data_IF_784957916782
#
_entry.id   IF_784957916782
#
_cell.length_a   1.000
_cell.length_b   1.000
_cell.length_c   1.000
_cell.angle_alpha   90.00
_cell.angle_beta   90.00
_cell.angle_gamma   90.00
#
_symmetry.space_group_name_H-M   'P 1'
#
loop_
_entity.id
_entity.type
_entity.pdbx_description
1 polymer ?
#
# COMPACT_ATOMS: atom_id res chain seq x y z
N UNK A 1 -29.84 19.49 2.55
CA UNK A 1 -29.57 19.53 0.98
C UNK A 1 -27.97 19.07 0.57
N UNK A 2 -28.58 18.12 -0.35
CA UNK A 2 -27.47 17.70 -1.42
C UNK A 2 -28.49 17.21 -2.65
N UNK A 3 -27.83 18.67 -3.30
CA UNK A 3 -28.39 18.55 -4.51
C UNK A 3 -27.38 17.98 -5.67
N UNK A 4 -27.42 16.92 -7.01
CA UNK A 4 -26.72 17.10 -7.83
C UNK A 4 -26.91 15.25 -8.87
N UNK A 5 -27.38 15.17 -9.81
CA UNK A 5 -26.86 15.10 -11.02
C UNK A 5 -27.24 13.85 -10.95
N UNK A 6 -28.42 13.13 -11.17
CA UNK A 6 -29.01 11.94 -11.98
C UNK A 6 -28.66 11.50 -13.99
N UNK A 7 -27.61 10.60 -13.37
CA UNK A 7 -27.22 10.15 -14.98
C UNK A 7 -27.91 8.85 -15.41
N UNK A 8 -29.41 8.95 -16.00
CA UNK A 8 -30.38 8.25 -15.90
C UNK A 8 -30.59 6.73 -15.72
N UNK A 9 -30.46 5.69 -14.32
CA UNK A 9 -30.59 4.65 -14.30
C UNK A 9 -32.21 4.01 -14.85
N UNK A 10 -32.50 3.41 -15.84
CA UNK A 10 -33.89 2.76 -16.41
C UNK A 10 -34.68 2.20 -15.81
N UNK A 11 -35.87 2.28 -15.65
CA UNK A 11 -36.98 1.70 -14.59
C UNK A 11 -36.76 0.41 -14.13
N UNK A 12 -35.85 -0.34 -14.80
CA UNK A 12 -35.55 -1.80 -14.47
C UNK A 12 -35.03 -1.70 -12.87
N UNK A 13 -33.75 -0.82 -13.16
CA UNK A 13 -32.94 -0.44 -12.08
C UNK A 13 -33.45 -0.07 -10.77
N UNK A 14 -34.34 0.66 -11.02
CA UNK A 14 -35.56 1.47 -9.91
C UNK A 14 -36.34 0.19 -9.04
N UNK A 15 -36.42 -0.26 -9.90
CA UNK A 15 -37.54 -1.86 -9.11
C UNK A 15 -36.48 -2.41 -8.43
N UNK A 16 -35.05 -3.40 -8.88
CA UNK A 16 -34.09 -3.78 -8.38
C UNK A 16 -33.18 -3.21 -7.01
N UNK A 17 -32.93 -2.07 -7.11
CA UNK A 17 -32.62 -1.63 -6.03
C UNK A 17 -30.79 -2.00 -5.68
N UNK A 18 -30.35 -1.68 -7.19
CA UNK A 18 -29.42 -2.20 -7.84
C UNK A 18 -28.12 -0.79 -6.63
N UNK A 19 -27.15 -1.08 -6.16
CA UNK A 19 -26.39 -0.33 -5.85
C UNK A 19 -25.23 -0.30 -6.43
N UNK A 20 -24.40 0.21 -6.63
CA UNK A 20 -22.28 0.58 -6.99
C UNK A 20 -21.57 0.08 -6.03
N UNK A 21 -21.33 -1.15 -6.14
CA UNK A 21 -20.34 -2.22 -5.81
C UNK A 21 -18.87 -1.64 -6.11
N UNK A 22 -17.74 -1.20 -5.31
CA UNK A 22 -16.53 -1.36 -5.60
C UNK A 22 -15.86 -2.35 -6.06
N UNK A 23 -15.37 -2.49 -7.34
CA UNK A 23 -14.56 -3.58 -7.30
C UNK A 23 -12.76 -3.79 -7.38
N UNK A 24 -12.20 -4.16 -6.62
CA UNK A 24 -10.75 -4.37 -6.28
C UNK A 24 -9.91 -5.53 -6.91
N UNK A 25 -10.41 -6.50 -7.94
CA UNK A 25 -9.71 -7.47 -8.63
C UNK A 25 -8.36 -7.42 -8.77
N UNK A 26 -7.74 -6.13 -9.13
CA UNK A 26 -6.54 -5.62 -9.27
C UNK A 26 -5.82 -5.38 -8.21
N UNK A 27 -6.12 -5.04 -6.67
CA UNK A 27 -5.61 -4.37 -5.66
C UNK A 27 -6.37 -2.62 -5.91
N UNK A 28 -5.98 -2.22 -4.34
CA UNK A 28 -6.19 -0.32 -4.24
C UNK A 28 -6.96 -0.41 -2.80
N UNK A 29 -7.38 1.49 -2.71
CA UNK A 29 -7.31 1.33 -1.32
C UNK A 29 -8.78 1.51 -1.05
N UNK A 30 -9.73 1.13 -0.25
CA UNK A 30 -11.21 0.94 -0.09
C UNK A 30 -11.33 2.74 0.39
N UNK A 31 -12.19 3.41 -0.29
CA UNK A 31 -12.55 4.48 -0.38
C UNK A 31 -12.01 5.34 -1.56
N UNK A 32 -10.95 4.65 -2.35
CA UNK A 32 -10.80 5.64 -3.16
C UNK A 32 -11.50 4.87 -4.70
N UNK A 33 -10.61 5.77 -5.52
CA UNK A 33 -11.31 5.64 -7.24
C UNK A 33 -11.25 3.97 -7.38
N UNK A 34 -12.61 3.02 -7.76
CA UNK A 34 -12.44 1.86 -8.24
C UNK A 34 -13.42 1.80 -9.14
N UNK A 35 -13.46 0.71 -10.33
CA UNK A 35 -14.21 0.05 -11.07
C UNK A 35 -15.62 -0.35 -10.18
N UNK A 36 -16.87 0.02 -10.80
CA UNK A 36 -18.25 -0.59 -9.96
C UNK A 36 -18.95 -1.53 -10.87
N UNK A 37 -19.57 -2.27 -10.14
CA UNK A 37 -20.63 -3.14 -10.46
C UNK A 37 -21.47 -2.84 -10.14
N UNK A 38 -22.84 -2.84 -10.98
CA UNK A 38 -24.29 -2.72 -10.54
C UNK A 38 -24.53 -4.06 -9.57
N UNK A 39 -24.64 -4.38 -8.58
CA UNK A 39 -25.51 -5.86 -8.13
C UNK A 39 -26.52 -5.37 -7.17
N UNK A 40 -27.72 -6.28 -6.81
CA UNK A 40 -28.61 -5.74 -5.87
C UNK A 40 -28.24 -5.68 -4.39
N UNK A 41 -28.72 -4.64 -3.69
CA UNK A 41 -28.86 -4.75 -2.48
C UNK A 41 -28.49 -6.05 -1.71
N UNK A 42 -29.16 -7.19 -1.93
CA UNK A 42 -29.81 -7.94 -1.36
C UNK A 42 -28.73 -8.94 -1.05
N UNK A 43 -28.10 -9.03 -2.26
CA UNK A 43 -26.54 -9.76 -2.23
C UNK A 43 -25.23 -9.25 -0.82
N UNK A 44 -25.65 -8.31 -0.24
CA UNK A 44 -24.70 -8.13 1.05
C UNK A 44 -25.83 -8.35 2.36
N UNK A 45 -27.13 -8.56 1.84
CA UNK A 45 -27.99 -8.37 3.62
C UNK A 45 -27.38 -9.62 4.74
N UNK A 46 -26.94 -10.35 4.17
CA UNK A 46 -26.58 -11.43 5.60
C UNK A 46 -24.66 -11.65 5.01
N UNK A 47 -24.66 -11.06 4.12
CA UNK A 47 -23.02 -11.49 4.03
C UNK A 47 -22.19 -10.97 5.31
N UNK A 48 -21.11 -12.14 5.61
CA UNK A 48 -20.47 -12.42 6.62
C UNK A 48 -19.44 -10.68 6.95
N UNK A 49 -18.98 -10.52 7.65
CA UNK A 49 -18.78 -9.17 8.00
C UNK A 49 -17.35 -9.78 8.48
N UNK A 50 -16.58 -9.39 7.52
CA UNK A 50 -15.26 -10.26 8.31
C UNK A 50 -14.13 -8.73 9.05
N UNK A 51 -14.87 -7.89 8.86
CA UNK A 51 -14.06 -6.36 9.84
C UNK A 51 -14.27 -6.53 11.23
N UNK A 52 -15.08 -7.63 11.83
CA UNK A 52 -15.02 -7.81 13.22
C UNK A 52 -14.64 -9.53 13.36
N UNK A 53 -13.87 -9.76 12.92
CA UNK A 53 -13.21 -11.60 12.99
C UNK A 53 -14.50 -12.16 12.98
N UNK A 54 -13.92 -13.78 12.81
CA UNK A 54 -14.86 -14.35 12.60
C UNK A 54 -15.05 -14.74 14.55
N UNK A 55 -15.71 -15.77 15.04
CA UNK A 55 -15.57 -16.64 16.20
C UNK A 55 -14.23 -15.76 17.26
N UNK A 56 -13.34 -14.90 16.77
CA UNK A 56 -12.09 -14.01 17.10
C UNK A 56 -11.91 -13.09 17.12
N UNK A 57 -11.04 -12.58 17.64
CA UNK A 57 -10.84 -11.12 17.64
C UNK A 57 -10.53 -10.48 16.17
N UNK A 58 -11.35 -8.67 16.31
CA UNK A 58 -11.33 -8.09 15.07
C UNK A 58 -10.89 -8.39 13.95
N UNK A 59 -9.49 -8.46 14.09
CA UNK A 59 -8.59 -8.69 13.51
C UNK A 59 -7.98 -10.19 12.83
N UNK A 60 -8.56 -11.03 13.32
CA UNK A 60 -8.77 -12.30 13.39
C UNK A 60 -9.29 -13.27 12.37
N UNK A 61 -8.63 -14.50 11.50
CA UNK A 61 -9.59 -15.25 10.71
C UNK A 61 -9.16 -16.68 10.52
N UNK A 62 -9.53 -17.49 10.54
CA UNK A 62 -9.18 -19.23 10.72
C UNK A 62 -8.55 -19.31 8.79
N UNK A 63 -7.48 -20.15 9.21
CA UNK A 63 -6.67 -19.86 7.65
C UNK A 63 -6.09 -21.56 8.14
N UNK A 64 -6.22 -22.51 6.73
CA UNK A 64 -6.37 -23.74 6.11
C UNK A 64 -4.59 -23.90 5.83
N UNK A 65 -3.45 -24.22 6.39
CA UNK A 65 -2.06 -24.54 6.21
C UNK A 65 -1.68 -25.63 5.62
N UNK A 66 -0.95 -25.81 4.90
CA UNK A 66 -0.22 -26.90 4.20
C UNK A 66 1.06 -26.95 5.22
N UNK A 67 2.22 -28.62 5.48
CA UNK A 67 2.68 -28.91 6.73
C UNK A 67 3.79 -28.25 5.19
N UNK A 68 4.79 -27.40 6.19
CA UNK A 68 6.21 -26.51 5.67
C UNK A 68 6.03 -25.51 5.23
N UNK A 69 4.93 -24.83 5.44
CA UNK A 69 4.25 -22.96 5.57
C UNK A 69 4.99 -22.28 6.34
N UNK A 70 5.29 -21.59 5.94
CA UNK A 70 6.04 -20.66 7.16
C UNK A 70 4.73 -18.75 7.30
N UNK A 71 4.37 -18.93 8.08
CA UNK A 71 3.39 -17.78 8.71
C UNK A 71 4.50 -16.29 9.20
N UNK A 72 4.67 -15.66 8.15
CA UNK A 72 4.75 -14.24 9.21
C UNK A 72 4.23 -13.17 9.97
N UNK A 73 4.74 -13.02 11.24
CA UNK A 73 3.95 -11.72 12.12
C UNK A 73 4.07 -10.71 10.94
N UNK A 74 3.43 -9.66 11.54
CA UNK A 74 3.56 -8.25 10.85
C UNK A 74 5.08 -7.69 11.04
N UNK A 75 5.73 -7.84 11.91
CA UNK A 75 7.19 -7.52 12.03
C UNK A 75 7.96 -8.35 10.63
N UNK A 76 7.68 -9.25 10.85
CA UNK A 76 8.35 -9.97 9.77
C UNK A 76 8.19 -9.94 8.50
N UNK A 77 7.04 -9.59 7.98
CA UNK A 77 6.17 -9.09 6.54
C UNK A 77 6.98 -8.06 6.01
N UNK A 78 7.22 -6.91 7.46
CA UNK A 78 7.76 -5.57 6.69
C UNK A 78 9.37 -5.57 6.58
N UNK A 79 9.91 -6.52 7.30
CA UNK A 79 11.47 -6.88 7.43
C UNK A 79 11.45 -7.47 5.96
N UNK A 80 10.57 -8.63 5.46
CA UNK A 80 10.43 -9.35 4.49
C UNK A 80 10.85 -8.67 3.19
N UNK A 81 9.58 -7.01 3.08
CA UNK A 81 9.21 -5.96 2.08
C UNK A 81 10.47 -5.18 2.01
N UNK A 82 11.23 -5.14 3.33
CA UNK A 82 12.70 -4.23 3.18
C UNK A 82 13.74 -4.93 2.55
N UNK A 83 13.57 -5.70 2.90
CA UNK A 83 14.87 -7.16 2.20
C UNK A 83 14.59 -7.43 0.35
N UNK A 84 13.27 -7.62 0.18
CA UNK A 84 13.22 -7.70 -1.25
C UNK A 84 13.33 -6.14 -1.56
N UNK A 85 13.40 -5.19 -1.13
CA UNK A 85 13.41 -4.14 -1.66
C UNK A 85 14.88 -3.42 -1.38
N UNK A 86 15.57 -4.08 -0.91
CA UNK A 86 16.96 -3.76 -0.90
C UNK A 86 17.97 -4.58 -1.88
N UNK A 87 17.60 -4.11 -3.04
CA UNK A 87 19.49 -4.27 -3.57
C UNK A 87 19.66 -2.47 -3.07
N UNK A 88 20.01 -1.85 -2.42
CA UNK A 88 20.68 -0.47 -2.19
C UNK A 88 21.37 0.29 -3.08
N UNK A 89 21.04 1.11 -3.98
CA UNK A 89 21.49 1.70 -5.14
C UNK A 89 22.69 0.95 -4.61
N UNK A 90 24.18 0.95 -5.14
CA UNK A 90 25.50 1.22 -5.22
C UNK A 90 25.84 2.65 -5.88
N UNK A 91 26.57 3.89 -4.93
CA UNK A 91 26.66 5.02 -5.30
C UNK A 91 27.87 5.39 -5.18
N UNK A 92 28.63 5.75 -6.28
CA UNK A 92 30.06 5.70 -7.11
C UNK A 92 30.34 6.90 -6.76
N UNK A 93 30.80 7.68 -5.62
CA UNK A 93 31.31 9.37 -5.59
C UNK A 93 32.75 8.88 -5.93
N UNK A 94 33.13 10.26 -7.01
CA UNK A 94 34.59 10.67 -7.27
C UNK A 94 34.58 11.93 -6.34
N UNK A 95 35.68 12.17 -5.70
CA UNK A 95 35.76 13.38 -4.80
C UNK A 95 37.03 13.78 -5.40
N UNK A 96 37.55 15.50 -6.52
CA UNK A 96 38.40 15.68 -6.71
C UNK A 96 38.51 16.99 -5.59
N UNK A 97 39.78 17.21 -5.22
CA UNK A 97 40.22 17.96 -4.07
C UNK A 97 42.09 18.24 -4.06
N UNK A 98 41.94 20.03 -4.14
CA UNK A 98 43.06 20.17 -4.37
C UNK A 98 44.31 19.58 -3.54
N UNK A 99 44.19 19.24 -2.35
CA UNK A 99 44.85 18.59 -1.88
C UNK A 99 44.44 17.37 -0.79
N UNK A 100 45.26 16.67 0.05
CA UNK A 100 44.65 15.32 1.06
C UNK A 100 44.06 16.16 2.50
N UNK A 101 44.86 17.07 2.83
CA UNK A 101 44.58 17.90 3.95
C UNK A 101 43.30 18.37 3.88
N UNK A 102 42.98 19.44 3.30
CA UNK A 102 42.18 19.86 2.72
C UNK A 102 41.12 18.93 2.76
N UNK A 103 41.01 17.73 2.14
CA UNK A 103 39.64 16.94 2.06
C UNK A 103 39.29 16.42 3.28
N UNK A 104 40.40 15.80 4.21
CA UNK A 104 40.74 15.88 5.83
C UNK A 104 40.12 16.67 6.99
N UNK A 105 40.25 18.03 6.35
CA UNK A 105 39.44 19.10 7.37
C UNK A 105 38.09 19.17 7.13
N UNK A 106 37.60 18.75 5.95
CA UNK A 106 36.44 18.88 5.46
C UNK A 106 35.74 17.45 5.24
N UNK A 107 36.08 16.52 6.28
CA UNK A 107 35.05 15.02 5.90
C UNK A 107 33.72 14.78 6.55
N UNK A 108 33.52 15.60 7.61
CA UNK A 108 32.42 15.76 8.33
C UNK A 108 31.47 16.12 7.16
N UNK A 109 31.59 17.73 7.37
CA UNK A 109 30.82 18.38 5.95
C UNK A 109 30.32 17.62 4.99
N UNK A 110 31.32 17.07 4.29
CA UNK A 110 31.32 16.35 3.08
C UNK A 110 30.19 14.87 3.05
N UNK A 111 30.57 14.21 4.34
CA UNK A 111 29.92 13.30 4.36
C UNK A 111 28.52 13.64 5.35
N UNK A 112 27.99 14.39 5.63
CA UNK A 112 27.23 14.80 5.70
C UNK A 112 25.64 15.04 4.67
N UNK A 113 26.57 16.42 3.89
CA UNK A 113 26.22 16.32 2.53
C UNK A 113 25.98 14.94 1.84
N UNK A 114 26.86 14.46 1.02
CA UNK A 114 26.31 12.95 0.94
C UNK A 114 25.19 12.20 1.12
N UNK A 115 25.42 12.02 2.34
CA UNK A 115 24.39 11.32 3.44
C UNK A 115 22.48 11.82 2.75
N UNK A 116 22.60 13.47 3.02
CA UNK A 116 21.21 13.62 2.33
C UNK A 116 21.09 13.94 0.97
N UNK A 117 21.92 13.94 0.39
CA UNK A 117 21.49 13.87 -1.17
C UNK A 117 21.29 12.36 -1.75
N UNK A 118 22.03 11.29 -0.78
CA UNK A 118 21.47 9.91 -0.77
C UNK A 118 20.12 9.46 -0.81
N UNK A 119 19.93 10.44 0.93
CA UNK A 119 18.67 10.23 1.08
C UNK A 119 17.44 10.87 0.68
N UNK A 120 17.90 11.76 -0.73
CA UNK A 120 16.73 12.38 -1.18
C UNK A 120 16.63 11.64 -2.55
N UNK A 121 17.74 11.23 -2.95
CA UNK A 121 17.50 10.29 -4.22
C UNK A 121 16.52 8.86 -3.84
N UNK A 122 17.21 8.24 -2.66
CA UNK A 122 15.99 7.21 -2.42
C UNK A 122 14.87 7.22 -1.79
N UNK A 123 14.26 8.30 -1.98
CA UNK A 123 12.38 9.00 -1.72
C UNK A 123 12.01 9.53 -2.89
N UNK A 124 12.77 9.68 -4.05
CA UNK A 124 12.59 9.98 -5.27
C UNK A 124 12.09 8.32 -6.30
N UNK A 125 12.50 7.03 -5.71
CA UNK A 125 12.57 6.48 -6.58
C UNK A 125 11.24 5.27 -5.58
#
# INVERSE_FOLDING_TARGET
MFNGGGSGIGPVAASAKLFGSPIYHFGGIVGGAAPLRLVSAGTFHNAPRFHGGAFLSPDEVPAILQRGERVLSRTEAQRYGRERAVAAPVVNVIIQTPSPAAFQASRTQLAADLARAVRMGARGL
#
